data_IF_389556492650
#
_entry.id   IF_389556492650
#
_cell.length_a   1.000
_cell.length_b   1.000
_cell.length_c   1.000
_cell.angle_alpha   90.00
_cell.angle_beta   90.00
_cell.angle_gamma   90.00
#
_symmetry.space_group_name_H-M   'P 1'
#
loop_
_entity.id
_entity.type
_entity.pdbx_description
1 polymer ?
#
# COMPACT_ATOMS: atom_id res chain seq x y z
N UNK A 1 0.18 28.68 12.63
CA UNK A 1 -0.77 28.45 11.79
C UNK A 1 -1.03 29.23 10.49
N UNK A 2 -0.09 29.70 10.25
CA UNK A 2 0.02 30.44 8.73
C UNK A 2 0.05 29.57 7.34
N UNK A 3 0.37 28.25 7.57
CA UNK A 3 0.36 27.26 6.30
C UNK A 3 -1.22 26.68 6.04
N UNK A 4 -1.44 25.99 7.36
CA UNK A 4 -2.81 25.70 6.73
C UNK A 4 -4.39 26.16 7.83
N UNK A 5 -5.42 26.59 6.83
CA UNK A 5 -6.14 27.53 7.07
C UNK A 5 -7.09 26.67 8.26
N UNK A 6 -7.35 25.25 8.39
CA UNK A 6 -7.99 24.10 8.79
C UNK A 6 -7.11 23.16 9.24
N UNK A 7 -7.79 22.34 10.49
CA UNK A 7 -7.23 20.88 11.10
C UNK A 7 -7.27 19.97 10.03
N UNK A 8 -8.01 19.92 8.98
CA UNK A 8 -8.38 19.28 7.78
C UNK A 8 -7.01 19.24 6.92
N UNK A 9 -6.92 20.61 6.56
CA UNK A 9 -5.70 21.01 5.49
C UNK A 9 -4.88 20.24 6.34
N UNK A 10 -4.43 20.72 7.04
CA UNK A 10 -3.34 20.40 8.13
C UNK A 10 -2.99 18.33 7.63
N UNK A 11 -4.28 18.27 8.13
CA UNK A 11 -4.27 16.39 8.18
C UNK A 11 -4.28 15.89 6.71
N UNK A 12 -4.64 16.56 5.70
CA UNK A 12 -4.14 16.02 4.36
C UNK A 12 -3.34 16.16 3.94
N UNK A 13 -2.21 17.54 4.24
CA UNK A 13 -1.10 17.88 3.68
C UNK A 13 0.03 16.68 4.41
N UNK A 14 -0.38 15.80 5.48
CA UNK A 14 0.26 15.13 6.21
C UNK A 14 0.22 13.44 5.41
N UNK A 15 -1.46 12.89 5.12
CA UNK A 15 -1.81 12.38 4.25
C UNK A 15 -0.60 12.21 2.99
N UNK A 16 -0.74 13.54 1.98
CA UNK A 16 0.32 13.49 0.93
C UNK A 16 1.73 13.07 1.67
N UNK A 17 2.44 13.85 2.37
CA UNK A 17 3.21 13.99 2.71
C UNK A 17 4.23 12.41 3.02
N UNK A 18 2.79 11.53 3.77
CA UNK A 18 3.52 9.79 3.89
C UNK A 18 3.16 9.18 2.52
N UNK A 19 2.10 9.32 1.98
CA UNK A 19 1.84 9.25 0.68
C UNK A 19 3.27 9.00 -0.38
N UNK A 20 3.91 10.08 -0.37
CA UNK A 20 4.85 10.78 -1.08
C UNK A 20 6.21 10.09 -0.87
N UNK A 21 6.51 9.56 0.84
CA UNK A 21 7.13 9.06 0.92
C UNK A 21 7.53 7.80 0.49
N UNK A 22 5.98 6.90 0.62
CA UNK A 22 5.75 5.76 0.21
C UNK A 22 6.18 5.64 -1.49
N UNK A 23 5.48 6.69 -2.16
CA UNK A 23 5.49 6.59 -3.37
C UNK A 23 7.09 6.19 -4.22
N UNK A 24 8.21 7.09 -3.35
CA UNK A 24 9.35 6.54 -3.75
C UNK A 24 10.15 5.68 -3.27
N UNK A 25 9.78 4.56 -2.50
CA UNK A 25 10.18 3.63 -1.85
C UNK A 25 9.17 2.45 -2.39
N UNK A 26 8.18 2.81 -3.34
CA UNK A 26 7.77 1.70 -4.10
C UNK A 26 8.47 2.04 -5.21
N UNK A 27 8.47 3.04 -6.24
CA UNK A 27 9.31 3.21 -7.05
C UNK A 27 10.70 2.45 -6.87
N UNK A 28 11.22 2.50 -6.02
CA UNK A 28 13.08 1.32 -5.81
C UNK A 28 12.20 -0.10 -6.02
N UNK A 29 11.11 -0.26 -5.71
CA UNK A 29 10.78 -1.95 -6.08
C UNK A 29 10.03 -1.83 -7.63
N UNK A 30 10.10 -1.10 -8.11
CA UNK A 30 9.37 -1.27 -9.72
C UNK A 30 10.54 -1.10 -10.77
N UNK A 31 10.43 -2.02 -11.53
CA UNK A 31 11.64 -2.11 -12.74
C UNK A 31 10.97 -1.18 -13.67
N UNK A 32 11.42 0.13 -14.33
CA UNK A 32 10.78 1.12 -15.07
C UNK A 32 9.48 2.51 -14.90
N UNK A 33 9.09 2.61 -15.71
CA UNK A 33 7.50 3.73 -15.19
C UNK A 33 6.41 2.63 -14.89
N UNK A 34 5.62 3.53 -13.91
CA UNK A 34 4.61 2.90 -13.19
C UNK A 34 3.07 2.77 -14.39
N UNK A 35 3.11 3.80 -15.30
CA UNK A 35 2.13 4.29 -16.44
C UNK A 35 2.73 2.93 -17.39
N UNK A 36 3.87 1.91 -17.57
CA UNK A 36 4.32 1.18 -18.23
C UNK A 36 3.88 -0.25 -17.53
N UNK A 37 3.79 -0.25 -16.35
CA UNK A 37 3.94 -1.55 -15.44
C UNK A 37 2.61 -2.39 -15.72
N UNK A 38 2.50 -3.73 -15.84
CA UNK A 38 1.39 -4.27 -15.83
C UNK A 38 1.16 -4.81 -14.16
N UNK A 39 -0.46 -4.84 -14.42
CA UNK A 39 -0.42 -5.19 -13.00
C UNK A 39 -0.36 -6.15 -12.09
N UNK A 40 0.42 -7.36 -12.80
CA UNK A 40 1.13 -8.13 -11.59
C UNK A 40 2.49 -7.37 -10.84
N UNK A 41 2.95 -6.56 -12.37
CA UNK A 41 4.28 -6.08 -11.68
C UNK A 41 4.08 -4.88 -11.13
N UNK A 42 3.05 -4.03 -11.03
CA UNK A 42 2.64 -3.48 -9.84
C UNK A 42 2.79 -3.75 -8.33
N UNK A 43 1.78 -5.05 -8.31
CA UNK A 43 1.36 -5.84 -7.12
C UNK A 43 2.50 -6.10 -7.09
N UNK A 44 3.76 -6.98 -7.56
CA UNK A 44 4.82 -7.23 -7.00
C UNK A 44 5.58 -6.26 -6.36
N UNK A 45 5.57 -4.80 -6.39
CA UNK A 45 6.39 -4.03 -6.28
C UNK A 45 5.90 -3.19 -4.94
N UNK A 46 4.30 -3.64 -4.79
CA UNK A 46 3.87 -3.66 -3.93
C UNK A 46 3.71 -3.99 -2.37
N UNK A 47 3.97 -6.00 -2.53
CA UNK A 47 4.30 -6.91 -2.45
C UNK A 47 5.70 -6.99 -1.42
N UNK A 48 6.35 -6.68 -2.09
CA UNK A 48 8.19 -6.40 -1.61
C UNK A 48 7.55 -5.47 -0.66
N UNK A 49 7.18 -3.93 -1.10
CA UNK A 49 7.40 -2.98 -0.05
C UNK A 49 7.01 -2.92 1.17
N UNK A 50 5.90 -3.49 1.03
CA UNK A 50 4.72 -4.33 2.35
C UNK A 50 5.19 -4.92 3.08
N UNK A 51 6.12 -6.26 2.68
CA UNK A 51 6.78 -6.75 3.42
C UNK A 51 8.41 -6.80 3.86
N UNK A 52 9.27 -5.82 3.28
CA UNK A 52 10.25 -5.54 3.55
C UNK A 52 10.44 -3.90 4.70
N UNK A 53 9.06 -3.38 4.52
CA UNK A 53 9.90 -2.23 5.28
C UNK A 53 9.26 -2.41 6.49
N UNK A 54 10.15 -1.54 7.34
CA UNK A 54 9.19 -1.51 8.76
C UNK A 54 8.35 -0.49 8.99
N UNK A 55 6.82 -0.12 9.57
CA UNK A 55 6.34 0.67 9.36
C UNK A 55 6.12 0.84 10.82
N UNK A 56 5.54 2.74 10.93
CA UNK A 56 5.16 2.98 12.25
C UNK A 56 3.59 3.84 11.88
N UNK A 57 3.28 4.30 13.32
CA UNK A 57 1.94 4.98 13.82
C UNK A 57 1.83 6.10 12.52
N UNK A 58 2.81 6.76 11.79
CA UNK A 58 2.27 7.58 10.91
C UNK A 58 2.35 7.28 9.52
N UNK A 59 2.37 5.89 9.09
CA UNK A 59 1.99 4.90 8.12
C UNK A 59 -0.10 5.01 8.38
N UNK A 60 -0.79 4.93 9.02
CA UNK A 60 -2.07 4.89 9.44
C UNK A 60 -2.31 6.31 9.72
N UNK A 61 -2.05 7.15 9.20
CA UNK A 61 -2.05 8.82 8.81
C UNK A 61 -3.97 9.18 9.05
N UNK A 62 -3.58 8.33 8.06
CA UNK A 62 -5.64 8.60 7.31
C UNK A 62 -6.92 8.08 8.36
N UNK A 63 -5.92 7.69 9.45
CA UNK A 63 -7.27 6.44 10.60
C UNK A 63 -7.10 7.44 11.62
N UNK A 64 -6.02 8.34 11.51
CA UNK A 64 -5.91 9.14 12.97
C UNK A 64 -6.69 10.31 13.44
N UNK A 65 -7.78 10.34 12.77
CA UNK A 65 -9.05 11.58 13.52
C UNK A 65 -10.43 10.72 12.47
N UNK A 66 -11.24 10.36 13.87
CA UNK A 66 -12.68 9.36 13.58
C UNK A 66 -13.73 10.43 12.86
N UNK A 67 -13.19 11.64 12.78
CA UNK A 67 -14.28 12.81 12.60
C UNK A 67 -13.66 13.02 10.94
N UNK A 68 -12.30 12.82 10.44
CA UNK A 68 -11.50 13.21 9.25
C UNK A 68 -11.66 12.11 8.41
N UNK A 69 -11.85 10.88 9.00
CA UNK A 69 -11.63 9.63 8.68
C UNK A 69 -11.83 8.89 6.85
N UNK A 70 -13.01 9.72 6.43
CA UNK A 70 -13.62 9.84 5.60
C UNK A 70 -12.64 10.52 4.14
N UNK A 71 -12.90 11.94 4.72
CA UNK A 71 -12.23 12.53 3.38
C UNK A 71 -10.09 12.13 3.36
N UNK A 72 -9.84 11.46 4.59
CA UNK A 72 -8.33 11.28 4.79
C UNK A 72 -8.11 10.10 4.30
N UNK A 73 -9.42 9.25 4.12
CA UNK A 73 -9.02 7.68 3.88
C UNK A 73 -9.26 7.53 2.00
N UNK A 74 -10.08 8.77 1.77
CA UNK A 74 -10.44 8.96 0.27
C UNK A 74 -9.06 9.75 -0.13
N UNK A 75 -8.35 10.76 0.35
CA UNK A 75 -6.93 10.92 0.00
C UNK A 75 -6.22 9.78 -0.34
N UNK A 76 -6.34 8.97 0.82
CA UNK A 76 -5.19 7.96 0.95
C UNK A 76 -5.68 6.93 -0.65
N UNK A 77 -6.56 7.19 -0.24
CA UNK A 77 -6.58 5.51 -1.53
C UNK A 77 -6.52 6.67 -2.99
N UNK A 78 -6.47 7.75 -3.63
CA UNK A 78 -5.97 8.44 -4.70
C UNK A 78 -4.69 8.02 -5.14
N UNK A 79 -3.85 8.21 -3.68
CA UNK A 79 -2.38 8.13 -3.72
C UNK A 79 -2.05 6.39 -3.75
N UNK A 80 -2.73 5.77 -3.24
CA UNK A 80 -2.24 4.01 -3.47
C UNK A 80 -2.66 3.28 -4.65
N UNK A 81 -4.36 3.83 -5.13
CA UNK A 81 -4.93 3.74 -6.18
C UNK A 81 -3.87 3.05 -7.72
N UNK A 82 -2.87 4.34 -8.03
CA UNK A 82 -2.14 3.56 -9.33
C UNK A 82 -1.07 2.52 -8.79
N UNK A 83 -1.29 1.67 -7.64
CA UNK A 83 -0.05 0.58 -7.59
C UNK A 83 -1.02 -0.33 -7.45
N UNK A 84 -2.01 -0.53 -6.98
CA UNK A 84 -2.77 -0.96 -6.77
C UNK A 84 -4.58 -1.48 -6.71
N UNK A 85 -4.74 -0.57 -8.16
CA UNK A 85 -6.29 -0.90 -8.91
C UNK A 85 -5.69 -2.16 -10.07
N UNK A 86 -6.58 -2.72 -10.04
CA UNK A 86 -6.76 -4.05 -10.70
C UNK A 86 -7.48 -3.35 -12.14
N UNK A 87 -7.27 -3.62 -13.23
CA UNK A 87 -8.20 -2.91 -14.69
C UNK A 87 -9.01 -4.36 -15.16
N UNK A 88 -10.24 -3.87 -14.93
CA UNK A 88 -11.87 -5.02 -15.40
C UNK A 88 -11.55 -5.71 -16.62
N UNK A 89 -10.79 -5.90 -17.45
CA UNK A 89 -10.11 -6.85 -18.32
C UNK A 89 -9.63 -8.21 -17.79
N UNK A 90 -9.36 -7.95 -16.39
CA UNK A 90 -8.58 -9.26 -15.47
C UNK A 90 -10.05 -10.27 -15.82
N UNK A 91 -9.19 -11.75 -16.06
CA UNK A 91 -10.08 -12.75 -15.59
C UNK A 91 -10.18 -12.82 -14.06
N UNK A 92 -11.38 -13.71 -13.73
CA UNK A 92 -12.22 -13.49 -12.01
C UNK A 92 -11.10 -14.25 -11.25
N UNK A 93 -9.65 -15.17 -11.78
CA UNK A 93 -9.03 -16.08 -11.37
C UNK A 93 -8.05 -14.78 -11.30
N UNK A 94 -7.30 -14.74 -12.29
CA UNK A 94 -5.98 -13.54 -12.45
C UNK A 94 -5.93 -12.15 -11.24
N UNK A 95 -7.51 -11.63 -11.25
CA UNK A 95 -8.39 -10.87 -10.57
C UNK A 95 -8.06 -11.39 -8.62
N UNK A 96 -8.62 -12.69 -8.51
CA UNK A 96 -8.63 -12.92 -7.07
C UNK A 96 -7.08 -13.27 -6.83
N UNK A 97 -6.18 -14.05 -7.29
CA UNK A 97 -4.70 -14.12 -7.19
C UNK A 97 -4.12 -12.90 -7.07
N UNK A 98 -4.41 -11.87 -7.63
CA UNK A 98 -3.63 -10.65 -7.80
C UNK A 98 -3.79 -9.36 -5.99
N UNK A 99 -5.76 -9.86 -6.16
CA UNK A 99 -6.50 -9.14 -5.00
C UNK A 99 -5.62 -9.96 -3.44
N UNK A 100 -5.31 -11.50 -3.47
CA UNK A 100 -5.23 -12.23 -2.01
C UNK A 100 -3.57 -11.53 -2.18
N UNK A 101 -2.55 -11.38 -3.15
CA UNK A 101 -1.26 -10.88 -2.89
C UNK A 101 -1.45 -9.60 -2.04
N UNK A 102 -1.64 -8.73 -2.80
CA UNK A 102 -2.70 -7.13 -2.52
C UNK A 102 -2.89 -7.10 -0.73
N UNK A 103 -4.10 -8.08 -0.64
CA UNK A 103 -4.74 -8.49 0.74
C UNK A 103 -3.21 -8.75 1.87
N UNK A 104 -2.50 -9.63 1.34
CA UNK A 104 -1.51 -10.03 2.37
C UNK A 104 -0.71 -9.00 2.57
N UNK A 105 0.03 -8.16 1.40
CA UNK A 105 0.87 -6.99 1.74
C UNK A 105 -0.15 -5.83 2.65
N UNK A 106 -1.26 -5.68 2.75
CA UNK A 106 -1.81 -4.82 3.56
C UNK A 106 -1.97 -5.08 4.97
N UNK A 107 -2.35 -6.29 5.20
CA UNK A 107 -2.13 -7.15 6.44
C UNK A 107 -1.25 -6.90 6.93
N UNK A 108 -0.06 -7.28 6.48
CA UNK A 108 1.47 -7.22 6.72
C UNK A 108 1.67 -5.71 7.22
N UNK A 109 1.71 -4.53 6.26
CA UNK A 109 1.91 -3.47 6.31
C UNK A 109 1.03 -2.85 7.49
N UNK A 110 -0.22 -2.67 7.70
CA UNK A 110 -1.71 -2.22 8.34
C UNK A 110 -0.92 -2.91 10.21
N UNK A 111 -0.57 -4.15 10.49
CA UNK A 111 -0.08 -5.25 11.62
C UNK A 111 1.18 -3.93 11.88
N UNK A 112 2.62 -3.76 11.17
CA UNK A 112 3.47 -3.41 11.27
C UNK A 112 3.33 -1.84 12.25
N UNK A 113 2.36 -0.91 11.28
CA UNK A 113 2.05 0.08 11.63
C UNK A 113 1.35 0.18 12.65
N UNK A 114 0.73 -0.64 13.24
CA UNK A 114 0.06 -0.18 14.43
C UNK A 114 0.31 -1.38 15.63
N UNK A 115 1.47 -2.12 15.62
CA UNK A 115 2.74 -2.88 16.45
C UNK A 115 1.42 -4.14 16.82
N UNK A 116 0.64 -4.64 16.47
CA UNK A 116 -0.81 -5.26 16.75
C UNK A 116 -0.44 -6.78 16.02
N UNK A 117 -0.04 -7.89 16.50
CA UNK A 117 0.93 -9.63 16.01
C UNK A 117 0.90 -8.76 14.91
N UNK A 118 2.18 -8.12 15.01
CA UNK A 118 3.59 -8.52 14.05
C UNK A 118 4.04 -9.59 13.36
N UNK A 119 3.81 -10.14 12.58
CA UNK A 119 4.96 -11.27 12.42
C UNK A 119 6.15 -11.26 12.45
N UNK A 120 6.81 -12.04 12.99
CA UNK A 120 8.72 -12.02 12.97
C UNK A 120 9.15 -11.62 11.58
N UNK A 121 10.52 -11.16 11.54
CA UNK A 121 11.08 -11.35 10.16
C UNK A 121 11.09 -12.51 9.19
N UNK A 122 11.28 -13.70 9.99
CA UNK A 122 10.91 -15.13 9.24
C UNK A 122 9.37 -15.63 8.47
N UNK A 123 8.72 -15.17 9.40
CA UNK A 123 7.53 -15.24 8.99
C UNK A 123 6.72 -14.18 7.77
N UNK A 124 7.20 -12.77 7.82
CA UNK A 124 7.38 -11.49 6.64
C UNK A 124 8.12 -12.64 5.40
N UNK A 125 9.01 -13.26 5.31
CA UNK A 125 10.07 -13.64 4.35
C UNK A 125 9.02 -14.70 3.44
N UNK A 126 7.99 -15.67 4.44
CA UNK A 126 7.55 -16.53 3.68
C UNK A 126 6.34 -16.03 3.67
N UNK A 127 5.62 -15.33 4.13
CA UNK A 127 4.74 -14.40 3.64
C UNK A 127 4.79 -13.62 1.80
N UNK A 128 5.91 -13.37 2.05
CA UNK A 128 6.70 -12.57 0.96
C UNK A 128 6.76 -13.76 -0.17
N UNK A 129 7.38 -14.89 -0.24
CA UNK A 129 6.88 -16.00 -1.13
C UNK A 129 6.18 -16.35 -1.48
N UNK A 130 4.71 -16.54 -0.84
CA UNK A 130 3.44 -16.80 -0.83
C UNK A 130 2.97 -15.90 -1.81
N UNK A 131 2.64 -14.73 -1.25
CA UNK A 131 2.09 -13.51 -2.47
C UNK A 131 2.91 -13.63 -3.48
N UNK A 132 4.24 -13.84 -3.54
CA UNK A 132 4.88 -13.95 -5.26
C UNK A 132 4.35 -15.08 -6.29
N UNK A 133 4.39 -16.54 -5.39
CA UNK A 133 3.74 -17.30 -5.84
C UNK A 133 2.45 -17.12 -6.19
N UNK A 134 1.22 -16.33 -6.12
CA UNK A 134 0.07 -15.78 -5.91
C UNK A 134 0.46 -14.84 -7.73
N UNK A 135 1.16 -14.13 -7.73
CA UNK A 135 1.57 -13.55 -8.62
C UNK A 135 1.87 -13.94 -10.11
N UNK A 136 2.92 -15.09 -9.83
CA UNK A 136 3.49 -15.50 -10.73
C UNK A 136 2.36 -16.35 -11.56
N UNK A 137 1.42 -16.76 -10.55
CA UNK A 137 0.06 -17.94 -10.93
C UNK A 137 -0.61 -16.88 -11.45
N UNK A 138 -0.63 -15.50 -11.35
CA UNK A 138 -1.62 -14.80 -12.22
C UNK A 138 -1.21 -13.76 -13.53
N UNK A 139 0.32 -14.41 -13.84
CA UNK A 139 1.14 -13.63 -15.04
C UNK A 139 0.65 -14.08 -16.25
#
# INVERSE_FOLDING_TARGET
>A
MYYFPTKEALMLGLVDYVALQWEKQLMSHLHGRIEEASPPQRIHAYVDFALTRNFDRTDIVMLSDPRLCEPLSARWSEQIAPWVHLPDELSADQRAKLTAARLLADGAWFVGATNVFTPDHSARERLRAIAHALIEEAS
#
